data_IF_185293737787
#
_entry.id   IF_185293737787
#
_cell.length_a   1.000
_cell.length_b   1.000
_cell.length_c   1.000
_cell.angle_alpha   90.00
_cell.angle_beta   90.00
_cell.angle_gamma   90.00
#
_symmetry.space_group_name_H-M   'P 1'
#
loop_
_entity.id
_entity.type
_entity.pdbx_description
1 polymer ?
#
# COMPACT_ATOMS: atom_id res chain seq x y z
N UNK A 1 2.45 -32.19 -14.12
CA UNK A 1 0.89 -31.28 -13.82
C UNK A 1 0.39 -31.37 -12.45
N UNK A 2 1.40 -30.30 -11.56
CA UNK A 2 1.16 -30.30 -10.40
C UNK A 2 0.48 -29.06 -9.64
N UNK A 3 0.48 -27.68 -11.12
CA UNK A 3 -0.05 -26.30 -10.85
C UNK A 3 -1.19 -25.81 -10.47
N UNK A 4 -1.82 -26.83 -11.06
CA UNK A 4 -3.20 -26.46 -11.47
C UNK A 4 -4.13 -27.22 -9.53
N UNK A 5 -3.19 -27.73 -8.76
CA UNK A 5 -3.77 -27.87 -7.51
C UNK A 5 -3.73 -26.84 -6.64
N UNK A 6 -3.33 -25.68 -6.86
CA UNK A 6 -3.30 -24.48 -5.92
C UNK A 6 -4.06 -23.53 -6.91
N UNK A 7 -4.16 -23.31 -8.23
CA UNK A 7 -4.88 -22.73 -9.12
C UNK A 7 -7.00 -22.41 -8.74
N UNK A 8 -6.83 -23.57 -8.08
CA UNK A 8 -8.27 -23.90 -7.43
C UNK A 8 -8.44 -24.26 -5.61
N UNK A 9 -7.19 -24.03 -5.19
CA UNK A 9 -7.62 -23.48 -3.77
C UNK A 9 -8.00 -22.51 -3.32
N UNK A 10 -9.49 -22.34 -3.14
CA UNK A 10 -10.09 -21.43 -2.57
C UNK A 10 -9.31 -20.84 -0.72
N UNK A 11 -8.74 -19.90 -1.13
CA UNK A 11 -7.84 -19.66 0.38
C UNK A 11 -9.50 -19.66 1.51
N UNK A 12 -8.75 -19.71 2.37
CA UNK A 12 -9.96 -19.50 3.44
C UNK A 12 -10.47 -18.45 3.65
N UNK A 13 -11.91 -18.31 3.70
CA UNK A 13 -12.81 -16.72 3.46
C UNK A 13 -12.25 -16.15 4.97
N UNK A 14 -11.92 -14.78 4.64
CA UNK A 14 -10.98 -14.57 5.60
C UNK A 14 -9.98 -13.04 5.38
N UNK A 15 -9.69 -11.84 6.08
CA UNK A 15 -8.42 -11.01 5.71
C UNK A 15 -7.38 -11.42 5.28
N UNK A 16 -6.38 -11.15 4.23
CA UNK A 16 -5.46 -11.04 4.06
C UNK A 16 -4.64 -11.27 5.43
N UNK A 17 -3.69 -12.20 5.30
CA UNK A 17 -2.67 -12.64 6.57
C UNK A 17 -0.89 -12.45 6.19
N UNK A 18 -0.80 -11.36 5.67
CA UNK A 18 0.73 -11.32 5.13
C UNK A 18 1.94 -11.80 6.66
N UNK A 19 2.83 -12.29 6.21
CA UNK A 19 3.70 -13.34 6.37
C UNK A 19 5.39 -11.56 6.89
N UNK A 20 5.81 -11.80 7.53
CA UNK A 20 6.64 -10.59 8.58
C UNK A 20 7.62 -10.12 6.75
N UNK A 21 7.96 -11.21 6.37
CA UNK A 21 8.20 -10.50 4.77
C UNK A 21 7.78 -9.50 4.16
N UNK A 22 6.52 -10.24 3.28
CA UNK A 22 5.19 -9.73 2.79
C UNK A 22 4.67 -8.37 3.20
N UNK A 23 4.62 -8.13 4.55
CA UNK A 23 4.31 -6.75 5.18
C UNK A 23 5.40 -6.12 4.89
N UNK A 24 7.10 -6.37 5.10
CA UNK A 24 7.90 -5.41 4.78
C UNK A 24 7.66 -5.15 3.61
N UNK A 25 7.16 -5.64 2.35
CA UNK A 25 7.36 -5.77 0.86
C UNK A 25 5.99 -4.45 1.00
N UNK A 26 4.83 -4.76 1.09
CA UNK A 26 3.76 -3.99 1.10
C UNK A 26 3.99 -2.56 1.56
N UNK A 27 4.49 -2.49 3.21
CA UNK A 27 4.47 -1.19 4.05
C UNK A 27 6.16 -0.02 3.00
N UNK A 28 6.47 -1.06 2.09
CA UNK A 28 7.59 -0.33 1.35
C UNK A 28 7.24 0.29 0.15
N UNK A 29 6.00 -0.07 -0.16
CA UNK A 29 5.24 0.37 -1.74
C UNK A 29 4.21 1.14 -0.97
N UNK A 30 3.27 0.78 -0.07
CA UNK A 30 1.95 1.76 0.86
C UNK A 30 3.00 3.35 1.20
N UNK A 31 4.51 2.93 1.36
CA UNK A 31 5.47 4.30 1.92
C UNK A 31 5.95 5.39 0.72
N UNK A 32 5.55 4.83 -0.64
CA UNK A 32 6.21 5.43 -1.77
C UNK A 32 5.07 6.01 -2.15
N UNK A 33 3.32 5.23 -2.10
CA UNK A 33 2.22 5.79 -2.87
C UNK A 33 2.08 6.75 -1.81
N UNK A 34 2.30 7.26 -0.98
CA UNK A 34 1.50 8.18 0.34
C UNK A 34 2.54 9.41 0.10
N UNK A 35 3.85 8.83 0.20
CA UNK A 35 5.11 10.06 -0.15
C UNK A 35 5.02 10.46 -1.48
N UNK A 36 3.98 10.42 -2.15
CA UNK A 36 4.55 10.86 -3.73
C UNK A 36 3.05 11.41 -3.92
N UNK A 37 1.97 11.30 -2.89
CA UNK A 37 0.78 12.10 -3.07
C UNK A 37 -0.21 11.39 -3.76
N UNK A 38 -0.04 9.22 -3.73
CA UNK A 38 -0.96 9.05 -4.73
C UNK A 38 -2.01 8.17 -4.30
N UNK A 39 -2.72 8.58 -3.19
CA UNK A 39 -2.78 7.49 -2.49
C UNK A 39 -4.45 7.01 -3.24
N UNK A 40 -5.24 8.49 -3.55
CA UNK A 40 -6.68 8.50 -4.39
C UNK A 40 -6.16 7.88 -5.54
N UNK A 41 -5.59 8.42 -6.60
CA UNK A 41 -5.37 7.49 -7.68
C UNK A 41 -4.98 6.05 -7.29
N UNK A 42 -4.38 4.99 -6.33
CA UNK A 42 -3.88 4.38 -6.08
C UNK A 42 -5.22 3.76 -5.72
N UNK A 43 -5.74 3.52 -4.62
CA UNK A 43 -7.14 3.11 -4.28
C UNK A 43 -8.39 3.50 -5.20
N UNK A 44 -8.46 4.49 -5.95
CA UNK A 44 -8.99 3.68 -7.41
C UNK A 44 -8.74 2.92 -8.48
N UNK A 45 -7.40 2.47 -8.74
CA UNK A 45 -6.80 1.92 -9.77
C UNK A 45 -7.53 0.64 -9.24
N UNK A 46 -6.61 0.28 -7.55
CA UNK A 46 -6.97 -1.11 -6.79
C UNK A 46 -8.42 -1.54 -7.17
N UNK A 47 -9.61 -0.79 -6.63
CA UNK A 47 -11.12 -0.48 -6.49
C UNK A 47 -11.29 -1.05 -8.09
N UNK A 48 -10.79 -0.95 -9.44
CA UNK A 48 -11.03 -1.04 -10.24
C UNK A 48 -10.07 -2.51 -10.73
N UNK A 49 -9.39 -2.65 -10.20
CA UNK A 49 -8.86 -3.91 -10.47
C UNK A 49 -9.61 -5.46 -9.44
N UNK A 50 -10.50 -5.01 -8.84
CA UNK A 50 -11.57 -6.11 -8.19
C UNK A 50 -12.27 -7.00 -9.14
N UNK A 51 -13.12 -6.18 -10.38
CA UNK A 51 -13.21 -6.82 -11.39
C UNK A 51 -12.26 -8.22 -12.22
N UNK A 52 -11.04 -8.18 -11.95
CA UNK A 52 -10.14 -9.23 -13.18
C UNK A 52 -9.87 -8.38 -13.97
N UNK A 53 -10.71 -7.39 -14.87
CA UNK A 53 -10.52 -7.24 -16.17
C UNK A 53 -10.17 -6.65 -16.20
N UNK A 54 -8.47 -5.85 -15.93
CA UNK A 54 -7.60 -4.99 -16.06
C UNK A 54 -5.93 -5.31 -16.09
N UNK A 55 -6.04 -6.37 -15.91
CA UNK A 55 -4.10 -6.96 -15.59
C UNK A 55 -3.49 -7.93 -16.87
N UNK A 56 -2.89 -7.23 -17.31
CA UNK A 56 -1.95 -7.29 -18.32
C UNK A 56 -1.04 -7.08 -19.15
N UNK A 57 -1.41 -5.77 -19.25
CA UNK A 57 0.00 -4.29 -19.97
C UNK A 57 -0.05 -3.50 -19.61
N UNK A 58 -1.09 -2.56 -18.79
CA UNK A 58 -1.30 -1.35 -18.41
C UNK A 58 -0.82 -1.18 -17.17
N UNK A 59 -0.79 -2.04 -16.35
CA UNK A 59 -0.15 -2.68 -14.38
C UNK A 59 0.82 -2.17 -15.00
N UNK A 60 1.62 -2.74 -15.81
CA UNK A 60 2.97 -2.72 -16.36
C UNK A 60 3.49 -1.23 -15.97
N UNK A 61 2.89 -0.34 -17.15
CA UNK A 61 3.17 1.09 -17.44
C UNK A 61 2.89 2.44 -15.98
N UNK A 62 1.77 1.37 -15.83
CA UNK A 62 1.12 2.08 -14.14
C UNK A 62 2.05 2.08 -12.75
N UNK A 63 2.82 0.84 -13.05
CA UNK A 63 3.68 0.56 -12.36
C UNK A 63 5.15 0.75 -12.38
N UNK A 64 5.33 1.13 -13.98
CA UNK A 64 6.93 1.65 -14.18
C UNK A 64 8.01 2.54 -12.89
N UNK A 65 7.19 3.75 -12.27
CA UNK A 65 7.87 4.36 -11.03
C UNK A 65 8.32 3.57 -10.19
N UNK A 66 7.34 2.04 -9.42
CA UNK A 66 7.83 1.58 -8.76
C UNK A 66 8.13 0.50 -8.85
N UNK A 67 8.70 0.29 -10.26
CA UNK A 67 9.68 -1.05 -10.40
C UNK A 67 11.28 -0.89 -9.61
N UNK A 68 11.53 0.41 -9.02
CA UNK A 68 13.25 0.64 -8.52
C UNK A 68 12.91 0.08 -7.00
N UNK A 69 11.45 0.10 -6.47
CA UNK A 69 10.91 -0.48 -5.47
C UNK A 69 11.20 -1.68 -5.07
N UNK A 70 10.51 -2.24 -6.30
CA UNK A 70 10.43 -3.93 -6.48
C UNK A 70 11.24 -4.64 -7.26
N UNK A 71 12.86 -4.04 -7.67
CA UNK A 71 13.73 -4.28 -7.71
C UNK A 71 14.83 -4.97 -6.67
N UNK A 72 14.07 -4.91 -5.63
CA UNK A 72 14.72 -5.70 -4.39
C UNK A 72 14.89 -7.16 -4.44
N UNK A 73 15.70 -8.00 -5.21
CA UNK A 73 15.52 -9.78 -5.68
C UNK A 73 14.39 -10.59 -4.65
N UNK A 74 14.00 -10.08 -3.42
CA UNK A 74 13.06 -10.92 -2.86
C UNK A 74 11.63 -10.54 -2.36
N UNK A 75 11.81 -9.16 -2.46
CA UNK A 75 10.33 -8.30 -2.19
C UNK A 75 9.53 -8.02 -3.37
N UNK A 76 9.84 -8.66 -4.49
CA UNK A 76 9.10 -8.41 -5.53
C UNK A 76 7.99 -9.46 -5.86
N UNK A 77 8.87 -10.08 -5.16
CA UNK A 77 8.33 -11.97 -4.91
C UNK A 77 6.87 -12.40 -3.86
N UNK A 78 7.40 -11.43 -2.90
CA UNK A 78 6.90 -11.91 -1.46
C UNK A 78 5.64 -10.45 -1.69
N UNK A 79 6.09 -9.33 -2.33
CA UNK A 79 4.57 -8.21 -2.67
C UNK A 79 3.62 -9.33 -3.93
N UNK A 80 3.96 -10.12 -5.00
CA UNK A 80 3.12 -10.30 -5.45
C UNK A 80 2.75 -11.62 -5.21
N UNK A 81 3.01 -12.50 -4.76
CA UNK A 81 2.52 -13.77 -3.50
C UNK A 81 1.27 -13.09 -3.04
N UNK A 82 1.63 -11.95 -2.35
CA UNK A 82 1.00 -11.30 -1.39
C UNK A 82 -0.20 -10.92 -1.77
N UNK A 83 -0.23 -10.15 -3.64
CA UNK A 83 -1.42 -10.01 -3.97
C UNK A 83 -2.75 -10.81 -4.63
N UNK A 84 -1.77 -12.13 -4.78
CA UNK A 84 -2.47 -13.46 -5.16
C UNK A 84 -3.26 -13.52 -4.04
N UNK A 85 -3.15 -13.18 -2.77
CA UNK A 85 -4.41 -13.73 -1.48
C UNK A 85 -5.59 -13.06 -1.93
N UNK A 86 -6.48 -13.41 -1.60
CA UNK A 86 -8.11 -13.43 -0.96
C UNK A 86 -7.93 -12.30 -0.30
N UNK A 87 -8.43 -10.62 -0.66
CA UNK A 87 -8.22 -10.24 0.22
C UNK A 87 -7.29 -8.70 0.73
N UNK A 88 -6.34 -9.29 -0.21
CA UNK A 88 -4.68 -8.47 -0.09
C UNK A 88 -5.24 -7.35 -0.41
N UNK A 89 -5.92 -7.09 -1.72
CA UNK A 89 -6.13 -6.08 -2.06
C UNK A 89 -7.37 -4.45 -0.77
N UNK A 90 -8.19 -5.13 -0.19
CA UNK A 90 -8.82 -4.46 0.91
C UNK A 90 -7.44 -4.37 2.04
N UNK A 91 -6.57 -5.16 2.13
CA UNK A 91 -5.79 -4.92 3.28
C UNK A 91 -4.88 -3.66 3.02
N UNK A 92 -4.67 -4.05 1.61
CA UNK A 92 -3.49 -2.16 0.70
C UNK A 92 -4.48 -1.21 0.84
N UNK A 93 -5.87 -1.31 0.60
CA UNK A 93 -6.72 -0.06 1.03
C UNK A 93 -6.63 0.71 2.30
N UNK A 94 -7.12 -0.34 2.98
CA UNK A 94 -6.95 0.17 4.78
C UNK A 94 -5.53 0.38 5.39
N UNK A 95 -4.71 0.21 4.67
CA UNK A 95 -3.50 0.65 4.78
C UNK A 95 -2.87 1.44 4.72
N UNK A 96 -3.36 1.96 2.92
CA UNK A 96 -2.96 3.25 2.24
C UNK A 96 -3.91 4.44 3.47
N UNK A 97 -4.97 4.49 3.81
CA UNK A 97 -6.17 4.91 4.67
C UNK A 97 -5.79 5.42 5.80
N UNK A 98 -4.95 3.97 6.85
CA UNK A 98 -4.29 4.38 8.11
C UNK A 98 -3.12 5.02 7.66
N UNK A 99 -2.17 5.48 6.66
CA UNK A 99 -1.21 6.21 6.61
C UNK A 99 -1.12 7.55 6.57
N UNK A 100 -2.11 8.12 5.32
CA UNK A 100 -2.36 8.90 4.97
C UNK A 100 -3.10 9.68 6.21
N UNK A 101 -4.16 9.22 7.29
CA UNK A 101 -4.67 9.56 8.11
C UNK A 101 -3.28 9.82 9.76
N UNK A 102 -2.78 9.18 9.43
CA UNK A 102 -1.44 9.02 10.32
C UNK A 102 -0.53 10.52 10.26
N UNK A 103 -1.01 10.90 9.19
CA UNK A 103 0.23 12.03 8.16
C UNK A 103 -0.44 13.42 8.67
N UNK A 104 -1.51 13.10 8.36
CA UNK A 104 -2.43 14.51 8.52
C UNK A 104 -2.95 14.63 10.22
N UNK A 105 -2.72 14.02 11.09
CA UNK A 105 -2.24 14.20 12.05
C UNK A 105 -1.21 14.59 12.80
N UNK A 106 -0.15 13.66 12.28
CA UNK A 106 1.12 14.65 12.63
C UNK A 106 1.53 16.01 12.40
N UNK A 107 0.45 16.27 10.95
CA UNK A 107 0.83 17.40 10.86
C UNK A 107 0.01 18.59 11.62
N UNK A 108 -0.98 18.31 11.83
CA UNK A 108 -2.51 18.83 12.68
C UNK A 108 -1.39 19.29 14.11
N UNK A 109 -0.52 18.06 15.05
CA UNK A 109 -0.47 18.29 15.90
C UNK A 109 1.18 19.16 15.96
N UNK A 110 2.24 19.41 14.84
CA UNK A 110 3.55 20.20 14.46
C UNK A 110 2.69 21.69 14.27
N UNK A 111 1.43 21.84 13.24
CA UNK A 111 1.15 23.35 13.19
C UNK A 111 0.60 23.57 14.42
N UNK A 112 0.18 22.90 15.70
CA UNK A 112 -0.62 23.48 16.76
C UNK A 112 1.25 23.32 17.78
N UNK A 113 2.12 22.78 17.95
CA UNK A 113 3.49 23.02 18.41
C UNK A 113 4.22 24.22 18.11
N UNK A 114 4.29 24.40 16.93
CA UNK A 114 4.64 25.70 16.15
C UNK A 114 4.03 26.91 17.05
N UNK A 115 2.53 27.22 16.30
CA UNK A 115 1.53 27.94 16.97
C UNK A 115 1.98 28.32 18.69
N UNK A 116 2.16 27.73 19.23
CA UNK A 116 2.41 27.49 21.02
C UNK A 116 3.75 28.03 21.16
N UNK A 117 4.68 27.70 20.61
CA UNK A 117 6.05 27.76 20.52
C UNK A 117 6.42 29.35 19.99
N UNK A 118 5.90 30.04 19.24
CA UNK A 118 5.88 31.03 18.40
C UNK A 118 5.12 32.10 19.35
N UNK A 119 4.27 31.74 19.86
CA UNK A 119 3.17 32.50 20.94
C UNK A 119 4.15 32.73 22.22
N UNK A 120 4.49 31.67 22.52
CA UNK A 120 5.38 31.69 23.75
C UNK A 120 6.65 32.78 23.77
N UNK A 121 7.46 32.73 22.30
CA UNK A 121 8.43 33.75 22.35
C UNK A 121 8.03 35.07 21.85
N UNK A 122 6.93 35.65 21.82
CA UNK A 122 6.26 36.85 21.31
C UNK A 122 5.99 38.18 23.01
N UNK A 123 6.11 36.92 24.35
CA UNK A 123 5.42 37.76 25.51
C UNK A 123 6.54 38.58 26.15
N UNK A 124 8.02 37.82 25.94
CA UNK A 124 8.98 38.41 26.78
C UNK A 124 9.50 40.35 25.69
#
# INVERSE_FOLDING_TARGET
>A
MQWLKHAFAVDPPGPAEPTDAQKRAVDRVIKEVVRRGLAAPTLMALEMSRPLNFLGSQALHFFSPFVSVLTNSGGCDDFAEFLEQRGAIDYICTRIEERECELETRAADQTDTAVETAQAASTD
#
